data_IF_612319241645
#
_entry.id   IF_612319241645
#
_cell.length_a   1.000
_cell.length_b   1.000
_cell.length_c   1.000
_cell.angle_alpha   90.00
_cell.angle_beta   90.00
_cell.angle_gamma   90.00
#
_symmetry.space_group_name_H-M   'P 1'
#
loop_
_entity.id
_entity.type
_entity.pdbx_description
1 polymer ?
#
# COMPACT_ATOMS: atom_id res chain seq x y z
N UNK A 1 -23.54 17.59 7.73
CA UNK A 1 -22.08 17.59 7.90
C UNK A 1 -21.37 16.44 6.88
N UNK A 2 -20.73 16.61 5.44
CA UNK A 2 -19.68 16.27 4.59
C UNK A 2 -19.73 17.38 3.42
N UNK A 3 -18.75 18.04 3.01
CA UNK A 3 -18.38 18.70 2.25
C UNK A 3 -18.45 18.16 0.02
N UNK A 4 -18.96 17.42 0.54
CA UNK A 4 -19.26 16.43 -0.83
C UNK A 4 -18.06 15.67 -1.48
N UNK A 5 -16.95 15.50 -0.69
CA UNK A 5 -15.79 14.46 -0.19
C UNK A 5 -15.97 13.24 -0.50
N UNK A 6 -15.54 12.37 -1.65
CA UNK A 6 -15.32 11.44 -1.55
C UNK A 6 -14.70 10.41 -0.11
N UNK A 7 -15.63 9.71 0.32
CA UNK A 7 -14.89 8.57 1.81
C UNK A 7 -14.38 7.62 1.28
N UNK A 8 -13.54 7.19 1.74
CA UNK A 8 -12.89 5.63 1.91
C UNK A 8 -12.61 5.15 2.59
N UNK A 9 -12.79 3.71 2.89
CA UNK A 9 -12.74 3.01 4.17
C UNK A 9 -12.14 2.14 3.90
N UNK A 10 -10.98 1.63 4.46
CA UNK A 10 -9.67 0.65 4.60
C UNK A 10 -9.95 0.34 6.24
N UNK A 11 -9.61 -1.23 6.06
CA UNK A 11 -9.47 -2.21 7.61
C UNK A 11 -8.29 -1.99 8.07
N UNK A 12 -7.96 -2.08 9.07
CA UNK A 12 -6.79 -1.82 9.92
C UNK A 12 -5.83 -3.11 9.73
N UNK A 13 -6.31 -4.25 9.10
CA UNK A 13 -5.21 -5.35 8.50
C UNK A 13 -4.52 -4.80 7.10
N UNK A 14 -5.61 -4.23 6.54
CA UNK A 14 -4.80 -3.20 4.76
C UNK A 14 -4.44 -2.28 4.96
N UNK A 15 -4.55 -1.47 6.38
CA UNK A 15 -3.90 -0.32 6.49
C UNK A 15 -1.99 -0.82 6.43
N UNK A 16 -2.40 -1.75 7.87
CA UNK A 16 -0.92 -2.83 7.89
C UNK A 16 0.09 -2.91 6.58
N UNK A 17 -0.93 -4.12 6.00
CA UNK A 17 -0.07 -4.91 5.22
C UNK A 17 0.13 -3.84 3.62
N UNK A 18 -0.55 -2.53 3.48
CA UNK A 18 -0.24 -1.88 2.74
C UNK A 18 1.32 -1.31 2.93
N UNK A 19 1.68 -1.04 4.57
CA UNK A 19 2.88 -0.32 4.41
C UNK A 19 3.77 -1.16 5.11
N UNK A 20 3.89 -2.17 5.60
CA UNK A 20 4.78 -2.95 6.41
C UNK A 20 4.57 -4.49 5.46
N UNK A 21 4.07 -5.00 4.76
CA UNK A 21 4.12 -6.01 3.77
C UNK A 21 3.34 -6.96 4.73
N UNK A 22 2.50 -6.97 6.14
CA UNK A 22 2.55 -7.82 6.95
C UNK A 22 0.66 -7.04 7.49
N UNK A 23 -0.28 -7.74 7.63
CA UNK A 23 -1.46 -7.37 8.06
C UNK A 23 -1.52 -7.66 9.75
N UNK A 24 -0.88 -8.30 10.23
CA UNK A 24 -0.42 -8.54 11.69
C UNK A 24 0.55 -7.81 12.05
N UNK A 25 0.80 -6.88 11.52
CA UNK A 25 2.13 -6.14 12.07
C UNK A 25 2.02 -4.99 13.50
N UNK A 26 2.85 -4.83 14.54
CA UNK A 26 2.38 -4.18 15.61
C UNK A 26 2.09 -2.67 14.83
N UNK A 27 1.77 -1.43 16.02
CA UNK A 27 2.03 -0.31 15.48
C UNK A 27 3.14 0.32 15.31
N UNK A 28 4.39 -0.06 16.27
CA UNK A 28 5.75 0.22 15.94
C UNK A 28 6.45 -0.15 14.85
N UNK A 29 6.13 -0.92 14.08
CA UNK A 29 6.39 -1.34 13.02
C UNK A 29 5.73 -0.94 11.89
N UNK A 30 4.43 -0.18 12.19
CA UNK A 30 3.89 0.64 11.37
C UNK A 30 4.74 1.97 11.44
N UNK A 31 4.88 2.41 12.27
CA UNK A 31 5.36 3.47 12.69
C UNK A 31 6.53 3.86 11.68
N UNK A 32 8.05 2.94 12.20
CA UNK A 32 8.83 2.88 11.80
C UNK A 32 8.82 2.31 10.21
N UNK A 33 8.07 1.92 9.56
CA UNK A 33 8.03 1.96 8.56
C UNK A 33 7.64 2.66 7.61
N UNK A 34 6.77 3.50 8.37
CA UNK A 34 6.16 5.15 7.86
C UNK A 34 7.53 6.23 8.36
N UNK A 35 8.08 6.05 9.24
CA UNK A 35 9.36 7.08 9.26
C UNK A 35 10.48 6.83 8.08
N UNK A 36 10.45 5.24 7.68
CA UNK A 36 11.62 5.13 6.31
C UNK A 36 10.99 5.35 5.66
N UNK A 37 9.77 5.25 5.19
CA UNK A 37 9.00 5.90 3.70
C UNK A 37 9.00 7.06 3.33
N UNK A 38 8.86 7.84 4.24
CA UNK A 38 8.20 9.58 4.22
C UNK A 38 9.55 10.03 4.91
N UNK A 39 10.69 9.72 5.46
CA UNK A 39 12.44 10.62 6.02
C UNK A 39 12.00 11.10 6.57
N UNK A 40 10.63 11.41 7.72
CA UNK A 40 10.48 11.78 9.00
C UNK A 40 11.70 11.82 9.57
N UNK A 41 12.22 12.92 10.68
CA UNK A 41 12.80 12.30 12.06
C UNK A 41 12.35 12.31 12.95
N UNK A 42 11.54 12.82 13.27
CA UNK A 42 10.34 12.86 14.77
C UNK A 42 9.75 11.65 14.89
N UNK A 43 10.14 10.73 16.10
CA UNK A 43 9.76 9.73 16.35
C UNK A 43 8.54 10.32 17.35
N UNK A 44 7.24 10.29 16.80
CA UNK A 44 6.69 10.77 17.52
C UNK A 44 5.51 10.23 18.74
N UNK A 45 5.75 10.94 19.98
CA UNK A 45 5.28 10.36 20.96
C UNK A 45 4.11 10.05 21.35
N UNK A 46 3.04 10.02 20.86
CA UNK A 46 1.67 9.27 20.29
C UNK A 46 1.83 8.88 19.10
N UNK A 47 1.81 7.88 19.06
CA UNK A 47 1.26 6.83 17.57
C UNK A 47 0.01 7.10 17.39
N UNK A 48 -1.11 7.53 17.63
CA UNK A 48 -2.21 8.60 17.00
C UNK A 48 -1.98 9.38 15.81
N UNK A 49 -0.78 10.06 15.62
CA UNK A 49 -0.34 10.66 14.49
C UNK A 49 -0.52 9.71 13.12
N UNK A 50 0.49 8.77 13.45
CA UNK A 50 0.84 7.47 12.92
C UNK A 50 -0.59 6.43 12.18
N UNK A 51 -1.27 6.56 13.12
CA UNK A 51 -2.98 5.76 12.56
C UNK A 51 -3.34 6.89 11.50
N UNK A 52 -3.32 7.89 11.34
CA UNK A 52 -4.08 9.06 10.12
C UNK A 52 -2.71 9.28 9.05
N UNK A 53 -1.69 9.20 9.06
CA UNK A 53 -0.66 8.58 7.90
C UNK A 53 -0.47 7.54 7.66
N UNK A 54 -0.98 6.50 8.54
CA UNK A 54 -0.91 5.17 7.66
C UNK A 54 -2.23 5.15 6.78
N UNK A 55 -3.22 5.74 6.78
CA UNK A 55 -4.50 5.56 6.50
C UNK A 55 -4.11 6.35 4.93
N UNK A 56 -3.89 7.64 5.23
CA UNK A 56 -3.08 8.41 3.82
C UNK A 56 -2.13 7.95 3.06
N UNK A 57 -1.11 7.23 3.61
CA UNK A 57 -0.19 5.94 2.40
C UNK A 57 -1.10 5.07 2.07
N UNK A 58 -2.10 4.17 2.76
CA UNK A 58 -2.85 3.12 2.16
C UNK A 58 -3.36 3.65 1.33
N UNK A 59 -4.18 4.78 1.20
CA UNK A 59 -5.51 5.17 -0.12
C UNK A 59 -4.07 5.26 -1.10
N UNK A 60 -2.67 6.46 -1.15
CA UNK A 60 -2.19 6.23 -1.71
C UNK A 60 -1.40 5.45 -2.31
N UNK A 61 -1.37 3.98 -1.95
CA UNK A 61 -0.53 3.01 -2.82
C UNK A 61 -1.72 2.71 -3.38
N UNK A 62 -3.07 2.22 -2.75
CA UNK A 62 -4.51 1.58 -3.58
C UNK A 62 -4.35 2.31 -5.38
N UNK A 63 -4.32 3.77 -5.07
CA UNK A 63 -4.38 4.57 -6.29
C UNK A 63 -3.18 4.19 -7.16
N UNK A 64 -2.10 4.06 -6.79
CA UNK A 64 -1.04 3.80 -7.76
C UNK A 64 -1.33 2.31 -8.25
N UNK A 65 -1.53 1.09 -7.30
CA UNK A 65 -1.61 0.08 -7.95
C UNK A 65 -2.87 -0.14 -8.95
N UNK A 66 -3.44 0.88 -9.08
CA UNK A 66 -4.83 1.02 -9.89
C UNK A 66 -4.03 1.30 -11.58
N UNK A 67 -2.95 2.17 -11.67
CA UNK A 67 -2.27 2.57 -12.69
C UNK A 67 -1.24 1.35 -13.35
N UNK A 68 -1.00 0.61 -12.80
CA UNK A 68 -0.05 -0.35 -13.51
C UNK A 68 -0.75 -1.86 -13.51
N UNK A 69 -2.23 -2.17 -13.81
CA UNK A 69 -2.25 -3.71 -14.18
C UNK A 69 -1.63 -4.64 -15.20
N UNK A 70 -0.52 -4.61 -15.09
CA UNK A 70 -0.06 -5.62 -16.17
C UNK A 70 -1.18 -6.76 -16.53
N UNK A 71 -0.84 -7.81 -17.95
CA UNK A 71 -1.64 -8.44 -18.36
C UNK A 71 -1.51 -9.41 -17.50
N UNK A 72 -2.81 -9.46 -16.85
CA UNK A 72 -2.83 -10.79 -15.91
C UNK A 72 -2.75 -11.81 -16.67
N UNK A 73 -2.27 -12.94 -16.83
CA UNK A 73 -1.89 -14.04 -17.68
C UNK A 73 -2.45 -15.50 -17.06
N UNK A 74 -3.77 -16.42 -17.70
CA UNK A 74 -4.52 -17.40 -16.65
C UNK A 74 -3.64 -18.70 -16.95
N UNK A 75 -1.93 -18.72 -18.04
CA UNK A 75 -1.25 -19.68 -18.19
C UNK A 75 0.17 -19.68 -18.61
N UNK A 76 0.71 -20.46 -18.43
CA UNK A 76 2.27 -20.59 -19.33
C UNK A 76 1.85 -20.46 -20.53
N UNK A 77 0.92 -20.88 -21.31
CA UNK A 77 1.21 -20.48 -22.92
C UNK A 77 0.92 -19.27 -23.00
N UNK A 78 0.11 -18.51 -22.75
CA UNK A 78 -0.61 -16.87 -22.64
C UNK A 78 0.76 -16.35 -22.40
N UNK A 79 1.64 -16.35 -21.06
CA UNK A 79 2.24 -15.72 -20.83
C UNK A 79 3.67 -15.68 -22.09
N UNK A 80 4.17 -17.14 -22.37
CA UNK A 80 4.84 -17.46 -23.91
C UNK A 80 4.87 -17.36 -24.83
N UNK A 81 3.33 -17.24 -25.27
CA UNK A 81 2.66 -16.44 -26.78
C UNK A 81 3.28 -14.74 -26.42
N UNK A 82 2.87 -14.11 -25.63
CA UNK A 82 2.79 -12.64 -25.64
C UNK A 82 4.72 -12.29 -25.15
N UNK A 83 5.36 -13.07 -24.77
CA UNK A 83 6.59 -12.64 -24.22
C UNK A 83 7.78 -13.59 -25.45
N UNK A 84 7.38 -14.38 -26.94
CA UNK A 84 8.38 -14.62 -27.45
C UNK A 84 9.60 -14.34 -28.00
N UNK A 85 10.03 -13.28 -27.63
CA UNK A 85 11.52 -12.27 -27.65
C UNK A 85 11.90 -12.69 -26.35
N UNK A 86 11.56 -12.88 -25.02
CA UNK A 86 11.99 -12.91 -23.53
C UNK A 86 12.86 -14.70 -23.45
N UNK A 87 11.83 -15.63 -24.31
CA UNK A 87 12.40 -17.04 -23.84
C UNK A 87 12.91 -17.77 -24.77
N UNK A 88 13.74 -16.82 -25.96
CA UNK A 88 14.81 -17.24 -26.86
C UNK A 88 16.58 -17.15 -26.26
#
# INVERSE_FOLDING_TARGET
LAKGLPIFEYSPKKVKQSITGNGNATKEQVAAMLKQLLSFKETPEFLDATDGLGVAVCHSFQKITSAGSGKSYSGWESFAKDNQKRIK
#
